data_IF_699140459042
#
_entry.id   IF_699140459042
#
_cell.length_a   1.000
_cell.length_b   1.000
_cell.length_c   1.000
_cell.angle_alpha   90.00
_cell.angle_beta   90.00
_cell.angle_gamma   90.00
#
_symmetry.space_group_name_H-M   'P 1'
#
loop_
_entity.id
_entity.type
_entity.pdbx_description
1 polymer ?
#
# COMPACT_ATOMS: atom_id res chain seq x y z
N UNK A 1 45.11 13.27 9.66
CA UNK A 1 44.68 12.86 8.52
C UNK A 1 44.12 11.78 8.83
N UNK A 2 44.27 10.52 9.66
CA UNK A 2 43.72 9.74 10.07
C UNK A 2 42.31 10.08 10.86
N UNK A 3 42.93 10.83 11.96
CA UNK A 3 41.47 11.15 12.69
C UNK A 3 40.13 11.55 12.10
N UNK A 4 40.96 12.68 11.00
CA UNK A 4 39.72 13.42 10.32
C UNK A 4 38.71 12.31 9.11
N UNK A 5 39.52 11.21 8.85
CA UNK A 5 38.47 10.22 7.89
C UNK A 5 37.57 9.34 8.82
N UNK A 6 37.57 9.12 10.39
CA UNK A 6 36.95 8.38 11.46
C UNK A 6 35.79 8.88 11.38
N UNK A 7 35.85 10.80 11.36
CA UNK A 7 34.99 11.36 11.92
C UNK A 7 33.78 11.21 10.62
N UNK A 8 34.57 11.29 9.73
CA UNK A 8 33.71 11.40 8.12
C UNK A 8 32.69 9.94 8.23
N UNK A 9 33.07 9.19 8.65
CA UNK A 9 32.76 7.66 8.02
C UNK A 9 31.86 7.78 8.91
N UNK A 10 31.87 8.23 10.30
CA UNK A 10 30.50 8.30 11.23
C UNK A 10 29.34 8.93 11.19
N UNK A 11 29.92 10.33 10.57
CA UNK A 11 28.67 11.33 9.67
C UNK A 11 27.88 10.53 8.86
N UNK A 12 28.37 9.95 7.85
CA UNK A 12 27.62 8.91 6.62
C UNK A 12 26.61 7.60 7.39
N UNK A 13 27.59 7.46 7.90
CA UNK A 13 26.79 6.23 9.17
C UNK A 13 25.13 6.61 9.63
N UNK A 14 24.82 7.68 10.01
CA UNK A 14 23.36 8.19 10.37
C UNK A 14 22.65 8.53 9.58
N UNK A 15 22.89 8.86 8.09
CA UNK A 15 22.09 9.44 7.41
C UNK A 15 21.07 8.38 7.59
N UNK A 16 20.07 8.23 7.89
CA UNK A 16 18.64 7.29 7.88
C UNK A 16 18.21 8.14 6.41
N UNK A 17 18.29 7.87 5.55
CA UNK A 17 17.03 8.60 4.41
C UNK A 17 15.45 8.31 5.40
N UNK A 18 15.03 8.79 6.02
CA UNK A 18 13.82 8.50 6.77
C UNK A 18 12.87 8.25 5.35
N UNK A 19 12.51 6.87 5.04
CA UNK A 19 11.64 6.95 3.98
C UNK A 19 10.26 7.62 4.01
N UNK A 20 9.69 8.08 3.29
CA UNK A 20 8.49 9.17 3.60
C UNK A 20 7.53 7.61 3.45
N UNK A 21 7.32 7.81 4.81
CA UNK A 21 5.66 7.13 4.85
C UNK A 21 4.79 7.58 4.13
N UNK A 22 3.83 6.88 3.40
CA UNK A 22 2.55 6.82 2.61
C UNK A 22 1.85 5.95 3.50
N UNK A 23 0.92 6.54 3.97
CA UNK A 23 -0.52 5.51 4.51
C UNK A 23 -1.75 5.75 3.33
N UNK A 24 -2.10 4.24 3.23
CA UNK A 24 -3.20 4.57 1.89
C UNK A 24 -4.50 3.70 3.23
N UNK A 25 -5.82 4.15 2.57
CA UNK A 25 -7.27 3.97 2.86
C UNK A 25 -7.78 4.03 1.75
N UNK A 26 -8.51 2.74 2.10
CA UNK A 26 -9.42 2.20 1.10
C UNK A 26 -10.90 2.13 1.65
N UNK A 27 -11.67 2.83 1.64
CA UNK A 27 -12.64 2.82 2.44
C UNK A 27 -14.13 3.44 1.93
N UNK A 28 -15.27 2.58 1.58
CA UNK A 28 -16.43 3.18 0.62
C UNK A 28 -15.94 3.21 -0.52
N UNK A 29 -15.94 4.08 -1.50
CA UNK A 29 -16.02 4.38 -3.00
C UNK A 29 -14.49 5.28 -3.23
N UNK A 30 -13.38 5.27 -2.09
CA UNK A 30 -12.23 5.86 -2.57
C UNK A 30 -11.58 5.05 -1.93
N UNK A 31 -9.65 5.39 -2.53
CA UNK A 31 -8.69 5.23 -2.04
C UNK A 31 -7.80 6.89 -2.10
N UNK A 32 -7.61 6.62 -0.97
CA UNK A 32 -7.02 7.74 0.11
C UNK A 32 -5.82 8.21 0.15
N UNK A 33 -4.80 8.53 -0.25
CA UNK A 33 -3.40 8.47 -0.03
C UNK A 33 -2.83 9.62 0.96
N UNK A 34 -2.23 9.70 1.93
CA UNK A 34 -1.56 10.66 2.91
C UNK A 34 -0.52 10.09 2.60
N UNK A 35 0.03 11.98 2.68
CA UNK A 35 1.28 12.10 3.32
C UNK A 35 1.50 12.13 4.99
N UNK A 36 2.56 11.40 5.49
CA UNK A 36 2.93 11.69 7.13
C UNK A 36 4.22 12.82 6.94
N UNK A 37 3.73 13.85 7.56
CA UNK A 37 4.60 14.35 8.52
C UNK A 37 6.04 14.00 9.45
N UNK A 38 7.07 13.54 9.02
CA UNK A 38 8.12 13.11 9.68
C UNK A 38 8.25 13.15 10.60
N UNK A 39 8.12 14.85 11.63
CA UNK A 39 8.34 15.35 12.33
C UNK A 39 7.70 14.61 13.65
N UNK A 40 6.49 15.11 12.93
CA UNK A 40 4.92 15.14 14.02
C UNK A 40 4.12 14.06 14.35
N UNK A 41 4.31 13.14 12.86
CA UNK A 41 3.64 12.06 12.86
C UNK A 41 2.05 12.76 11.77
N UNK A 42 1.66 13.71 11.76
CA UNK A 42 0.35 14.40 11.20
C UNK A 42 -0.01 14.12 10.02
N UNK A 43 -0.95 14.14 9.55
CA UNK A 43 -1.32 13.35 8.29
C UNK A 43 -1.75 14.47 7.64
N UNK A 44 -0.97 14.78 5.93
CA UNK A 44 -1.06 15.90 5.24
C UNK A 44 -2.40 15.96 4.42
N UNK A 45 -2.69 16.57 3.34
CA UNK A 45 -3.58 16.97 2.55
C UNK A 45 -3.39 15.47 1.61
N UNK A 46 -4.51 14.39 1.95
CA UNK A 46 -4.09 13.33 1.31
C UNK A 46 -4.44 13.54 -0.59
N UNK A 47 -3.75 12.70 -1.37
CA UNK A 47 -4.58 12.35 -3.13
C UNK A 47 -5.86 11.67 -2.56
N UNK A 48 -6.75 11.64 -3.60
CA UNK A 48 -8.36 11.36 -3.35
C UNK A 48 -8.42 10.61 -4.63
N UNK A 49 -8.17 9.35 -4.63
CA UNK A 49 -8.68 8.76 -5.95
C UNK A 49 -10.15 8.18 -5.58
N UNK A 50 -11.35 8.57 -6.42
CA UNK A 50 -12.53 7.78 -6.66
C UNK A 50 -12.27 6.67 -7.03
N UNK A 51 -13.21 5.33 -6.62
CA UNK A 51 -13.32 3.54 -6.47
C UNK A 51 -14.20 3.35 -5.97
N UNK A 52 -15.00 3.08 -7.02
CA UNK A 52 -15.99 2.08 -6.09
C UNK A 52 -16.16 0.95 -5.69
N UNK A 53 -16.48 0.82 -4.12
CA UNK A 53 -16.49 -0.60 -3.57
C UNK A 53 -15.40 -0.77 -3.34
N UNK A 54 -13.85 0.28 -3.20
CA UNK A 54 -12.90 0.43 -2.81
C UNK A 54 -12.18 -0.55 -1.04
N UNK A 55 -11.64 -1.56 -1.54
CA UNK A 55 -11.65 -2.80 -0.41
C UNK A 55 -9.88 -2.51 -0.27
N UNK A 56 -9.87 -4.25 0.38
CA UNK A 56 -8.49 -4.76 0.64
C UNK A 56 -7.67 -4.40 -0.71
N UNK A 57 -6.03 -3.77 -0.75
CA UNK A 57 -5.03 -3.68 -1.58
C UNK A 57 -3.81 -3.91 -0.92
N UNK A 58 -2.89 -4.19 -1.71
CA UNK A 58 -1.94 -4.41 -1.62
C UNK A 58 -0.70 -4.38 -2.86
N UNK A 59 1.01 -3.96 -2.84
CA UNK A 59 2.16 -3.80 -3.43
C UNK A 59 1.82 -4.18 -4.27
N UNK A 60 3.00 -4.53 -5.35
CA UNK A 60 3.66 -5.02 -6.51
C UNK A 60 5.19 -5.19 -5.24
N UNK A 61 5.85 -6.42 -5.44
CA UNK A 61 7.37 -6.60 -4.83
C UNK A 61 8.26 -5.41 -5.05
N UNK A 62 8.28 -4.82 -6.94
CA UNK A 62 8.99 -3.61 -7.19
C UNK A 62 8.42 -2.50 -6.30
N UNK A 63 7.53 -2.51 -5.74
CA UNK A 63 6.68 -1.25 -5.33
C UNK A 63 6.12 -0.19 -6.53
N UNK A 64 5.72 -0.52 -7.61
CA UNK A 64 5.80 0.22 -8.65
C UNK A 64 4.32 0.06 -8.78
N UNK A 65 3.86 -0.58 -8.26
CA UNK A 65 2.07 -0.74 -8.68
C UNK A 65 1.69 -1.03 -7.39
N UNK A 66 0.06 -0.98 -7.13
CA UNK A 66 -1.10 -1.10 -6.65
C UNK A 66 -2.15 -1.66 -6.98
N UNK A 67 -2.09 -3.21 -6.60
CA UNK A 67 -3.69 -3.82 -6.72
C UNK A 67 -4.74 -3.40 -5.56
N UNK A 68 -5.79 -3.42 -6.27
CA UNK A 68 -6.94 -2.84 -5.36
C UNK A 68 -7.96 -3.58 -5.33
N UNK A 69 -8.74 -4.43 -4.82
CA UNK A 69 -9.89 -4.82 -5.00
C UNK A 69 -11.07 -3.57 -4.90
N UNK A 70 -12.01 -3.45 -5.78
CA UNK A 70 -12.68 -2.59 -6.37
C UNK A 70 -14.23 -3.30 -6.30
N UNK A 71 -15.42 -2.69 -6.66
CA UNK A 71 -17.10 -3.03 -6.71
C UNK A 71 -17.41 -2.38 -8.05
N UNK A 72 -17.71 -2.55 -9.31
CA UNK A 72 -18.05 -1.82 -10.17
C UNK A 72 -19.50 -2.09 -10.32
N UNK A 73 -20.88 -1.26 -9.52
CA UNK A 73 -21.82 -1.58 -9.85
C UNK A 73 -22.54 -2.90 -9.02
N UNK A 74 -22.01 -3.17 -7.39
CA UNK A 74 -21.85 -4.01 -6.94
C UNK A 74 -21.30 -5.68 -7.49
N UNK A 75 -20.79 -5.67 -8.95
CA UNK A 75 -19.87 -6.41 -9.33
C UNK A 75 -18.23 -6.31 -8.55
N UNK A 76 -17.69 -7.47 -8.15
CA UNK A 76 -16.20 -7.36 -7.63
C UNK A 76 -15.15 -7.32 -9.23
N UNK A 77 -14.61 -6.47 -8.76
CA UNK A 77 -13.01 -5.91 -9.72
C UNK A 77 -11.93 -6.22 -9.51
N UNK A 78 -10.81 -6.10 -9.86
CA UNK A 78 -9.38 -6.11 -9.70
C UNK A 78 -8.79 -4.97 -10.27
N UNK A 79 -8.70 -3.75 -9.60
CA UNK A 79 -7.50 -2.48 -10.31
C UNK A 79 -6.63 -1.95 -10.26
N UNK A 80 -5.84 -2.19 -10.90
CA UNK A 80 -3.90 -1.70 -11.12
C UNK A 80 -3.87 0.02 -11.03
N UNK A 81 -3.44 0.05 -10.02
CA UNK A 81 -3.02 1.28 -10.51
C UNK A 81 -1.13 1.72 -10.19
N UNK A 82 -0.96 2.67 -11.00
CA UNK A 82 0.63 3.30 -10.99
C UNK A 82 0.75 4.07 -9.88
N UNK A 83 1.99 3.86 -9.28
CA UNK A 83 2.78 5.49 -8.80
C UNK A 83 3.36 6.41 -9.66
N UNK A 84 3.48 7.36 -9.77
CA UNK A 84 3.83 8.42 -10.55
C UNK A 84 5.26 8.88 -10.01
N UNK A 85 5.89 9.89 -10.77
CA UNK A 85 7.61 9.88 -10.45
C UNK A 85 7.23 10.96 -8.93
N UNK A 86 5.95 12.04 -8.65
CA UNK A 86 5.33 12.82 -7.57
C UNK A 86 4.89 11.80 -6.79
N UNK A 87 4.87 10.48 -6.39
CA UNK A 87 4.13 9.56 -6.12
C UNK A 87 3.14 9.74 -5.44
N UNK A 88 1.94 10.11 -6.48
CA UNK A 88 0.49 10.14 -6.70
C UNK A 88 0.38 8.88 -7.39
N UNK A 89 -1.49 8.14 -7.07
CA UNK A 89 -1.36 6.87 -7.58
C UNK A 89 -2.05 7.48 -8.72
N UNK A 90 -2.23 6.84 -10.22
CA UNK A 90 -2.95 6.67 -11.32
C UNK A 90 -4.02 5.42 -11.63
N UNK A 91 -4.77 5.25 -12.04
CA UNK A 91 -5.55 4.26 -12.81
C UNK A 91 -5.07 3.43 -13.90
N UNK A 92 -4.44 2.54 -13.83
CA UNK A 92 -4.04 1.92 -15.31
C UNK A 92 -4.97 0.97 -15.59
N UNK A 93 -5.47 0.09 -14.92
CA UNK A 93 -6.46 -1.12 -15.51
C UNK A 93 -7.42 -1.64 -14.61
N UNK A 94 -8.70 -2.05 -15.09
CA UNK A 94 -9.46 -2.24 -14.17
C UNK A 94 -9.98 -3.99 -14.91
N UNK A 95 -9.92 -5.32 -14.61
CA UNK A 95 -10.45 -6.38 -14.58
C UNK A 95 -11.82 -6.59 -13.99
N UNK A 96 -12.98 -7.57 -14.46
CA UNK A 96 -13.58 -8.50 -13.78
C UNK A 96 -12.69 -9.13 -12.68
N UNK A 97 -13.63 -9.47 -11.85
CA UNK A 97 -12.68 -10.58 -10.68
C UNK A 97 -13.95 -11.29 -10.60
N UNK A 98 -13.33 -12.91 -10.04
CA UNK A 98 -14.57 -13.70 -9.56
C UNK A 98 -14.78 -13.85 -7.48
N UNK A 99 -14.74 -12.59 -7.29
CA UNK A 99 -13.90 -12.71 -5.99
C UNK A 99 -14.23 -11.80 -4.66
N UNK A 100 -14.88 -12.44 -3.38
CA UNK A 100 -15.25 -11.75 -2.05
C UNK A 100 -13.93 -12.48 -1.58
N UNK A 101 -12.97 -12.11 -1.78
CA UNK A 101 -11.91 -12.20 -0.73
C UNK A 101 -11.49 -11.21 0.55
N UNK A 102 -10.91 -11.43 1.46
CA UNK A 102 -11.09 -11.03 2.58
C UNK A 102 -9.53 -10.90 3.17
N UNK A 103 -8.49 -10.88 2.31
CA UNK A 103 -6.73 -10.77 2.46
C UNK A 103 -6.05 -11.15 0.95
N UNK A 104 -5.27 -10.18 0.38
CA UNK A 104 -4.53 -10.94 -0.99
C UNK A 104 -3.04 -10.14 -0.80
N UNK A 105 -2.27 -11.11 -1.16
CA UNK A 105 -0.60 -10.90 -1.00
C UNK A 105 0.00 -11.31 -2.20
N UNK A 106 1.04 -10.45 -3.21
CA UNK A 106 1.87 -10.48 -4.01
C UNK A 106 2.73 -11.48 -3.45
N UNK A 107 2.98 -12.93 -3.98
CA UNK A 107 4.69 -13.31 -3.90
C UNK A 107 5.65 -13.01 -4.29
N UNK A 108 6.82 -13.37 -4.47
CA UNK A 108 8.45 -12.68 -5.03
C UNK A 108 8.51 -13.01 -6.19
N UNK A 109 7.44 -13.49 -6.80
CA UNK A 109 7.13 -14.02 -8.67
C UNK A 109 6.71 -12.89 -9.09
N UNK A 110 5.76 -11.58 -8.45
CA UNK A 110 4.71 -11.22 -9.00
C UNK A 110 3.23 -11.75 -8.97
N UNK A 111 2.91 -13.39 -8.80
CA UNK A 111 1.53 -13.72 -8.54
C UNK A 111 0.64 -13.04 -7.33
N UNK A 112 -0.56 -12.98 -7.63
CA UNK A 112 -1.24 -12.75 -6.67
C UNK A 112 -2.02 -13.75 -6.58
N UNK A 113 -1.82 -14.08 -4.71
CA UNK A 113 -2.25 -15.06 -4.31
C UNK A 113 -3.14 -15.15 -3.09
N UNK A 114 -4.32 -15.57 -3.24
CA UNK A 114 -5.53 -15.67 -1.70
C UNK A 114 -4.75 -16.51 -0.95
N UNK A 115 -4.46 -15.55 0.10
CA UNK A 115 -2.94 -16.45 1.17
C UNK A 115 -4.19 -17.23 2.09
N UNK A 116 -5.59 -16.65 2.74
CA UNK A 116 -6.02 -17.76 3.54
C UNK A 116 -7.61 -16.83 3.29
N UNK A 117 -8.73 -17.68 3.61
CA UNK A 117 -10.04 -17.56 4.19
C UNK A 117 -10.33 -17.55 5.62
N UNK A 118 -10.98 -16.24 6.20
CA UNK A 118 -11.45 -16.26 7.70
C UNK A 118 -12.76 -15.73 7.34
N UNK A 119 -13.66 -16.65 8.17
CA UNK A 119 -14.80 -16.50 8.49
C UNK A 119 -15.00 -15.45 9.43
N UNK A 120 -14.98 -14.05 8.66
CA UNK A 120 -15.06 -13.10 9.75
C UNK A 120 -16.14 -11.97 10.56
N UNK A 121 -17.35 -12.32 10.06
CA UNK A 121 -18.75 -12.12 10.13
C UNK A 121 -18.88 -11.58 9.32
N UNK A 122 -20.50 -10.62 9.15
CA UNK A 122 -20.51 -10.08 7.97
C UNK A 122 -20.38 -8.39 7.24
N UNK A 123 -19.39 -8.01 8.22
CA UNK A 123 -18.69 -7.07 7.82
C UNK A 123 -16.86 -6.30 8.28
N UNK A 124 -15.89 -7.24 8.18
CA UNK A 124 -14.71 -6.90 8.47
C UNK A 124 -14.80 -5.87 7.48
N UNK A 125 -13.82 -4.91 8.06
CA UNK A 125 -13.27 -3.95 7.33
C UNK A 125 -11.50 -3.78 6.96
N UNK A 126 -11.33 -4.85 7.88
CA UNK A 126 -9.63 -4.81 7.56
C UNK A 126 -9.17 -6.44 8.27
N UNK A 127 -8.11 -7.40 7.93
CA UNK A 127 -7.51 -8.32 8.56
C UNK A 127 -5.88 -8.10 7.87
N UNK A 128 -5.23 -8.19 8.93
CA UNK A 128 -3.47 -8.42 8.60
C UNK A 128 -3.10 -9.24 9.44
N UNK A 129 -2.37 -10.33 8.87
CA UNK A 129 -1.22 -11.01 9.58
C UNK A 129 -0.16 -10.33 8.80
N UNK A 130 0.40 -9.71 10.12
CA UNK A 130 2.36 -9.54 10.35
C UNK A 130 2.56 -11.15 10.58
N UNK A 131 3.75 -11.48 9.87
CA UNK A 131 4.68 -12.18 10.03
C UNK A 131 5.58 -11.82 11.66
N UNK A 132 4.92 -13.06 12.54
CA UNK A 132 6.22 -12.29 13.83
C UNK A 132 7.34 -13.17 14.12
N UNK A 133 8.10 -12.28 13.18
CA UNK A 133 9.31 -12.43 13.37
C UNK A 133 10.12 -11.01 14.30
N UNK A 134 10.61 -11.65 14.94
CA UNK A 134 11.12 -10.99 16.36
C UNK A 134 12.27 -9.73 16.28
#
# INVERSE_FOLDING_TARGET
MKRLLAALLVLIATLHLNAAQKPYLAAGDKLTAYKVDSTTGQLKPPQALELEGAGPFTRSPDGTRLYIVSAKSRNPTLTTLDFSSDGKLKLLYTAPAHLRDGYLKVDSTGNLNRVARYDVGSRPTWVEVHDLDP
#
